data_IF_865216192432
#
_entry.id   IF_865216192432
#
_cell.length_a   1.000
_cell.length_b   1.000
_cell.length_c   1.000
_cell.angle_alpha   90.00
_cell.angle_beta   90.00
_cell.angle_gamma   90.00
#
_symmetry.space_group_name_H-M   'P 1'
#
loop_
_entity.id
_entity.type
_entity.pdbx_description
1 polymer ?
#
# COMPACT_ATOMS: atom_id res chain seq x y z
N UNK A 1 4.69 7.50 -6.97
CA UNK A 1 4.62 6.23 -7.65
C UNK A 1 4.35 5.12 -6.81
N UNK A 2 3.98 4.13 -7.72
CA UNK A 2 3.46 2.96 -6.87
C UNK A 2 4.09 1.62 -7.11
N UNK A 3 4.42 0.95 -6.09
CA UNK A 3 5.15 -0.43 -5.51
C UNK A 3 4.13 -1.31 -4.94
N UNK A 4 4.29 -2.60 -6.22
CA UNK A 4 3.19 -3.62 -5.50
C UNK A 4 3.72 -4.35 -4.22
N UNK A 5 2.59 -4.49 -3.22
CA UNK A 5 3.06 -5.49 -2.21
C UNK A 5 3.78 -6.34 -1.54
N UNK A 6 4.04 -7.07 -2.77
CA UNK A 6 4.76 -8.27 -3.04
C UNK A 6 6.33 -7.51 -3.21
N UNK A 7 6.34 -6.66 -3.21
CA UNK A 7 8.09 -6.23 -3.87
C UNK A 7 8.29 -6.49 -2.12
N UNK A 8 10.20 -6.74 -2.76
CA UNK A 8 10.82 -7.30 -1.15
C UNK A 8 11.37 -5.90 -0.84
N UNK A 9 11.67 -5.39 0.56
CA UNK A 9 11.93 -4.61 1.42
C UNK A 9 13.03 -3.67 0.34
N UNK A 10 14.09 -4.55 0.17
CA UNK A 10 14.90 -3.41 -0.44
C UNK A 10 14.63 -2.45 -1.23
N UNK A 11 13.33 -3.34 -2.65
CA UNK A 11 12.98 -2.60 -3.63
C UNK A 11 12.77 -1.32 -3.19
N UNK A 12 11.56 -1.53 -2.51
CA UNK A 12 10.57 -0.78 -1.60
C UNK A 12 11.30 0.31 -1.10
N UNK A 13 13.03 0.21 -0.43
CA UNK A 13 13.70 1.20 -0.05
C UNK A 13 14.38 2.11 -1.28
N UNK A 14 14.57 1.17 -2.29
CA UNK A 14 15.29 2.09 -3.46
C UNK A 14 14.29 2.79 -4.01
N UNK A 15 12.73 2.66 -3.97
CA UNK A 15 12.15 3.19 -4.63
C UNK A 15 11.68 4.36 -4.29
N UNK A 16 11.80 4.01 -2.64
CA UNK A 16 11.60 5.49 -1.88
C UNK A 16 12.53 6.69 -2.05
N UNK A 17 13.58 5.82 -2.11
CA UNK A 17 14.94 6.77 -2.40
C UNK A 17 14.58 7.63 -3.46
N UNK A 18 14.77 6.94 -4.55
CA UNK A 18 14.57 7.55 -6.08
C UNK A 18 13.53 8.80 -5.89
N UNK A 19 12.46 8.23 -5.28
CA UNK A 19 10.87 9.32 -4.97
C UNK A 19 11.46 10.64 -4.06
N UNK A 20 12.08 10.62 -2.99
CA UNK A 20 12.94 11.86 -2.08
C UNK A 20 13.76 12.37 -3.01
N UNK A 21 14.62 12.22 -3.33
CA UNK A 21 15.05 12.61 -4.56
C UNK A 21 14.58 13.97 -5.54
N UNK A 22 13.24 13.79 -5.88
CA UNK A 22 12.26 14.23 -6.73
C UNK A 22 11.38 14.95 -6.18
N UNK A 23 11.84 14.89 -4.32
CA UNK A 23 10.32 15.58 -3.88
C UNK A 23 9.26 15.00 -3.92
N UNK A 24 9.01 13.66 -4.13
CA UNK A 24 7.59 12.86 -4.19
C UNK A 24 7.46 11.88 -3.35
N UNK A 25 6.70 10.83 -2.96
CA UNK A 25 6.23 9.91 -2.30
C UNK A 25 5.92 8.37 -3.33
N UNK A 26 6.00 7.29 -2.18
CA UNK A 26 5.29 6.12 -3.16
C UNK A 26 4.24 5.64 -2.19
N UNK A 27 3.68 5.32 -2.84
CA UNK A 27 2.15 4.46 -2.34
C UNK A 27 2.48 3.11 -2.65
N UNK A 28 2.03 2.09 -1.28
CA UNK A 28 1.92 0.75 -1.76
C UNK A 28 0.81 0.01 -2.02
N UNK A 29 0.51 -0.47 -3.21
CA UNK A 29 -0.57 -1.41 -4.40
C UNK A 29 -0.70 -2.39 -3.43
N UNK A 30 -2.39 -2.42 -2.88
CA UNK A 30 -2.36 -3.87 -2.13
C UNK A 30 -3.33 -4.65 -2.86
N UNK A 31 -2.43 -5.58 -3.36
CA UNK A 31 -2.66 -7.01 -4.17
C UNK A 31 -2.78 -8.34 -3.66
N UNK A 32 -3.35 -9.17 -3.87
CA UNK A 32 -3.21 -10.91 -2.93
C UNK A 32 -3.17 -10.98 -1.56
N UNK A 33 -2.35 -11.43 -1.24
CA UNK A 33 -1.93 -11.69 0.55
C UNK A 33 -0.94 -10.60 0.60
N UNK A 34 -1.39 -9.61 1.80
CA UNK A 34 -0.41 -8.91 2.85
C UNK A 34 -1.00 -9.41 4.34
N UNK A 35 -0.27 -9.16 4.89
CA UNK A 35 -0.36 -9.36 6.87
C UNK A 35 -0.09 -7.73 6.80
N UNK A 36 -0.57 -7.56 8.40
CA UNK A 36 -0.20 -6.18 9.41
C UNK A 36 1.48 -6.37 8.95
N UNK A 37 2.18 -7.32 9.39
CA UNK A 37 3.54 -7.53 9.62
C UNK A 37 4.08 -6.57 8.07
N UNK A 38 3.77 -7.08 6.96
CA UNK A 38 4.08 -6.45 6.15
C UNK A 38 3.89 -4.95 5.92
N UNK A 39 2.79 -4.68 6.44
CA UNK A 39 2.50 -2.97 6.40
C UNK A 39 3.29 -2.30 7.58
N UNK A 40 3.41 -2.85 8.81
CA UNK A 40 4.38 -2.17 9.69
C UNK A 40 5.62 -2.27 9.45
N UNK A 41 5.98 -3.46 8.31
CA UNK A 41 7.27 -3.40 7.94
C UNK A 41 7.69 -1.65 6.71
N UNK A 42 6.63 -1.92 6.12
CA UNK A 42 6.53 -0.69 5.01
C UNK A 42 6.39 0.96 5.95
N UNK A 43 5.40 0.86 7.10
CA UNK A 43 5.97 1.94 7.93
C UNK A 43 6.98 2.51 8.44
N UNK A 44 7.57 1.39 8.65
CA UNK A 44 8.77 1.32 9.40
C UNK A 44 10.05 1.78 8.32
N UNK A 45 9.96 2.02 7.20
CA UNK A 45 10.65 2.32 6.11
C UNK A 45 10.42 3.71 6.04
N UNK A 46 9.37 4.31 6.23
CA UNK A 46 9.08 5.49 6.00
C UNK A 46 8.17 5.60 4.88
N UNK A 47 7.09 4.55 4.47
CA UNK A 47 6.15 4.45 3.63
C UNK A 47 4.94 5.23 4.30
N UNK A 48 4.05 5.80 4.09
CA UNK A 48 2.60 6.59 4.26
C UNK A 48 1.18 6.02 4.38
N UNK A 49 1.19 5.59 2.86
CA UNK A 49 0.61 5.18 2.03
C UNK A 49 0.47 4.33 1.28
N UNK A 50 -0.89 3.35 1.36
CA UNK A 50 -1.18 2.42 0.57
C UNK A 50 -2.57 2.40 -0.13
N UNK A 51 -2.63 1.80 -1.61
CA UNK A 51 -4.29 2.14 -2.01
C UNK A 51 -4.60 0.61 -1.90
N UNK A 52 -5.86 0.74 -1.23
CA UNK A 52 -6.56 -0.44 -1.42
C UNK A 52 -7.95 -0.49 -2.26
N UNK A 53 -7.51 -1.79 -2.89
CA UNK A 53 -8.85 -2.29 -3.86
C UNK A 53 -9.81 -2.70 -3.28
N UNK A 54 -11.28 -2.25 -3.81
CA UNK A 54 -12.40 -2.70 -3.40
C UNK A 54 -12.64 -4.40 -3.78
N UNK A 55 -13.00 -5.59 -3.13
CA UNK A 55 -12.84 -6.74 -3.02
C UNK A 55 -13.72 -7.08 -4.73
N UNK A 56 -13.55 -7.77 -6.06
CA UNK A 56 -14.34 -7.66 -7.16
C UNK A 56 -15.68 -8.14 -7.01
N UNK A 57 -16.33 -8.85 -5.92
CA UNK A 57 -17.39 -9.24 -5.58
C UNK A 57 -18.20 -8.22 -5.11
N UNK A 58 -17.31 -7.36 -4.53
CA UNK A 58 -18.28 -6.15 -3.55
C UNK A 58 -18.76 -4.76 -4.60
N UNK A 59 -17.68 -4.65 -5.89
CA UNK A 59 -17.42 -4.07 -7.04
C UNK A 59 -18.71 -4.51 -7.94
N UNK A 60 -18.54 -5.71 -8.40
CA UNK A 60 -20.04 -6.12 -9.15
C UNK A 60 -21.13 -6.09 -8.64
N UNK A 61 -21.51 -6.13 -7.21
CA UNK A 61 -22.50 -6.21 -6.71
C UNK A 61 -23.47 -4.62 -6.31
N UNK A 62 -22.64 -3.77 -6.31
CA UNK A 62 -22.88 -2.08 -6.00
C UNK A 62 -23.36 -1.74 -4.75
N UNK A 63 -22.46 -2.94 -4.04
CA UNK A 63 -22.69 -2.52 -2.41
C UNK A 63 -21.65 -1.32 -2.56
N UNK A 64 -22.01 -0.33 -1.58
CA UNK A 64 -20.73 0.93 -0.82
C UNK A 64 -20.03 -0.30 -0.30
N UNK A 65 -18.52 0.41 -0.29
CA UNK A 65 -17.36 -0.64 0.97
C UNK A 65 -17.25 -0.04 1.87
N UNK A 66 -17.51 -1.21 2.68
CA UNK A 66 -18.07 -0.92 4.61
C UNK A 66 -16.80 -0.28 4.72
N UNK A 67 -16.80 1.11 5.02
CA UNK A 67 -16.13 2.09 5.75
C UNK A 67 -15.70 1.94 6.95
N UNK A 68 -14.40 0.66 7.35
CA UNK A 68 -13.86 0.16 8.45
C UNK A 68 -12.59 1.24 8.43
N UNK A 69 -12.95 2.22 8.58
CA UNK A 69 -11.73 3.21 9.51
C UNK A 69 -10.78 2.24 10.48
N UNK A 70 -9.48 2.04 9.73
CA UNK A 70 -8.62 1.11 10.41
C UNK A 70 -8.15 2.72 11.22
N UNK A 71 -9.14 3.01 12.63
CA UNK A 71 -8.30 3.70 13.57
C UNK A 71 -7.64 2.89 14.18
N UNK A 72 -5.96 4.06 14.79
CA UNK A 72 -5.17 3.24 15.62
C UNK A 72 -5.37 2.03 16.52
#
# INVERSE_FOLDING_TARGET
MTVICAAPLATMASALEVAERYRGEIQIELFGRWTLEDAKAWRDLGIKQAIYHRGRDAQASGKPGANRILTP
#
